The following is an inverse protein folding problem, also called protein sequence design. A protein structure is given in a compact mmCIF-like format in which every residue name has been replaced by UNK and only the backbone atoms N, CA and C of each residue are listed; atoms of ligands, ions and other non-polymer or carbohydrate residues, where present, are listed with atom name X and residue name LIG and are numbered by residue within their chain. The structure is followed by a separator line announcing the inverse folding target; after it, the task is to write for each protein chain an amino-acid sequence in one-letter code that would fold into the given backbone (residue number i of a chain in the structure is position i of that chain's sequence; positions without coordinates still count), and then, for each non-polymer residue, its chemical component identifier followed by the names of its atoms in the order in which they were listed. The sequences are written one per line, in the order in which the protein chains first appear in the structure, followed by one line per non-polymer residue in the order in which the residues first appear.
data_IF_190394350670
#
_entry.id   IF_190394350670
#
_cell.length_a   1.000
_cell.length_b   1.000
_cell.length_c   1.000
_cell.angle_alpha   90.00
_cell.angle_beta   90.00
_cell.angle_gamma   90.00
#
_symmetry.space_group_name_H-M   'P 1'
#
loop_
_entity.id
_entity.type
_entity.pdbx_description
1 polymer ?
#
# COMPACT_ATOMS: atom_id res chain seq x y z
N UNK A 1 2.87 -7.30 16.03
CA UNK A 1 4.23 -6.25 16.07
C UNK A 1 3.75 -5.09 15.26
N UNK A 2 4.09 -4.02 15.86
CA UNK A 2 3.23 -2.84 15.19
C UNK A 2 4.00 -2.85 13.99
N UNK A 3 3.60 -2.24 12.74
CA UNK A 3 4.16 -1.58 11.18
C UNK A 3 4.67 -0.82 11.44
N UNK A 4 6.17 -1.49 10.85
CA UNK A 4 7.10 0.12 10.82
C UNK A 4 7.08 1.40 10.38
N UNK A 5 5.83 1.31 9.54
CA UNK A 5 4.69 2.33 8.54
C UNK A 5 3.51 2.10 8.62
N UNK A 6 2.65 3.43 9.41
CA UNK A 6 1.24 2.82 9.11
C UNK A 6 0.72 3.73 8.70
N UNK A 7 -0.37 3.52 7.77
CA UNK A 7 -1.08 4.44 6.86
C UNK A 7 -2.55 4.64 8.16
N UNK A 8 -2.86 5.38 7.92
CA UNK A 8 -4.15 6.30 8.66
C UNK A 8 -5.06 5.88 7.74
N UNK A 9 -6.51 5.33 8.22
CA UNK A 9 -7.50 5.62 7.32
C UNK A 9 -9.01 6.31 8.10
N UNK A 10 -9.58 7.09 7.49
CA UNK A 10 -10.74 8.04 8.00
C UNK A 10 -11.65 6.79 9.09
N UNK A 11 -12.13 7.22 10.21
CA UNK A 11 -12.89 6.22 10.93
C UNK A 11 -14.70 6.09 9.61
N UNK A 12 -14.72 4.76 9.62
CA UNK A 12 -15.94 4.49 8.72
C UNK A 12 -15.16 3.71 7.34
N UNK A 13 -13.74 3.62 7.02
CA UNK A 13 -12.85 2.99 6.18
C UNK A 13 -12.54 2.30 6.56
N UNK A 14 -13.01 0.75 7.05
CA UNK A 14 -12.10 -0.25 7.02
C UNK A 14 -11.83 -1.25 6.11
N UNK A 15 -12.75 -1.47 4.88
CA UNK A 15 -12.50 -1.87 3.77
C UNK A 15 -12.51 -1.07 2.99
N UNK A 16 -11.81 -1.25 1.46
CA UNK A 16 -11.66 -0.29 0.59
C UNK A 16 -12.88 -1.20 -0.48
N UNK A 17 -13.80 -2.10 -0.20
CA UNK A 17 -14.84 -2.60 -0.89
C UNK A 17 -15.81 -1.42 -0.02
N UNK A 18 -16.05 -0.96 1.05
CA UNK A 18 -17.18 0.17 1.66
C UNK A 18 -17.01 1.29 0.98
N UNK A 19 -16.10 2.21 -0.01
CA UNK A 19 -15.87 3.01 -0.74
C UNK A 19 -16.50 3.09 -1.94
N UNK A 20 -17.16 3.70 -2.26
CA UNK A 20 -17.39 4.14 -3.72
C UNK A 20 -16.03 4.26 -4.44
N UNK A 21 -15.16 3.55 -4.72
CA UNK A 21 -13.68 3.92 -5.36
C UNK A 21 -13.96 4.29 -7.33
N UNK A 22 -14.05 5.38 -7.06
CA UNK A 22 -14.16 6.48 -8.72
C UNK A 22 -12.87 6.32 -9.13
N UNK A 23 -11.89 5.32 -10.61
CA UNK A 23 -10.48 5.42 -10.87
C UNK A 23 -10.51 7.26 -10.90
N UNK A 24 -9.25 7.57 -10.56
CA UNK A 24 -8.85 8.59 -10.63
C UNK A 24 -9.43 9.79 -9.88
N UNK A 25 -9.75 9.62 -9.08
CA UNK A 25 -10.25 10.57 -8.00
C UNK A 25 -9.91 10.13 -7.01
N UNK A 26 -9.20 11.12 -5.68
CA UNK A 26 -9.35 10.60 -4.72
C UNK A 26 -10.05 10.40 -3.58
N UNK A 27 -9.79 9.38 -2.94
CA UNK A 27 -10.97 8.41 -2.01
C UNK A 27 -10.56 9.60 -0.62
N UNK A 28 -9.45 9.88 -0.05
CA UNK A 28 -9.22 10.09 1.10
C UNK A 28 -7.47 10.63 1.47
N UNK A 29 -7.81 11.30 2.51
CA UNK A 29 -6.47 11.69 2.64
C UNK A 29 -5.71 10.61 4.19
N UNK A 30 -4.49 9.67 3.69
CA UNK A 30 -4.19 9.89 4.50
C UNK A 30 -3.06 9.96 5.30
N UNK A 31 -2.72 9.64 6.59
CA UNK A 31 -1.14 10.30 7.05
C UNK A 31 -0.37 8.87 7.32
N UNK A 32 0.75 9.17 6.59
CA UNK A 32 1.94 8.26 6.60
C UNK A 32 3.20 8.28 8.18
N UNK A 33 2.90 7.51 8.96
CA UNK A 33 3.51 7.37 10.25
C UNK A 33 4.50 6.59 10.39
N UNK A 34 5.34 6.85 10.86
CA UNK A 34 6.48 5.76 11.55
C UNK A 34 6.52 5.28 12.28
N UNK A 35 6.82 4.18 13.09
CA UNK A 35 6.67 3.38 14.11
C UNK A 35 4.89 3.66 14.53
N UNK A 36 4.27 4.38 13.90
CA UNK A 36 2.59 3.91 14.33
C UNK A 36 2.63 5.09 15.19
N UNK A 37 3.52 6.67 15.37
CA UNK A 37 3.47 7.31 15.59
C UNK A 37 4.16 8.63 15.12
N UNK A 38 5.22 8.97 14.43
CA UNK A 38 5.80 9.81 14.16
C UNK A 38 5.12 9.89 12.45
N UNK A 39 4.28 11.45 12.23
CA UNK A 39 3.97 11.52 11.40
C UNK A 39 4.90 11.99 10.18
N UNK A 40 5.21 11.44 8.97
CA UNK A 40 6.56 11.64 8.27
C UNK A 40 6.16 12.21 7.08
N UNK A 41 4.40 12.19 6.51
CA UNK A 41 4.15 12.09 5.18
C UNK A 41 2.43 12.03 5.52
N UNK A 42 1.88 12.81 4.25
CA UNK A 42 0.55 12.73 3.77
C UNK A 42 0.40 11.82 2.30
N UNK A 43 -0.39 11.32 2.29
CA UNK A 43 -0.51 10.66 1.08
C UNK A 43 -2.01 10.74 0.95
N UNK A 44 -2.46 11.35 -0.45
CA UNK A 44 -3.80 11.35 -1.05
C UNK A 44 -4.54 10.01 -1.97
N UNK A 45 -5.12 8.90 -1.17
CA UNK A 45 -5.08 7.87 -1.88
C UNK A 45 -6.36 8.12 -2.87
N UNK A 46 -5.39 7.52 -4.23
CA UNK A 46 -6.47 7.82 -5.80
C UNK A 46 -6.14 6.13 -6.17
N UNK A 47 -6.85 5.75 -6.69
CA UNK A 47 -7.18 4.70 -7.27
C UNK A 47 -7.02 5.10 -8.45
N UNK A 48 -5.82 4.52 -9.33
CA UNK A 48 -6.47 4.17 -10.78
C UNK A 48 -7.16 3.49 -11.85
N UNK A 49 -6.96 1.91 -10.89
CA UNK A 49 -7.95 0.73 -11.06
C UNK A 49 -8.04 -0.10 -10.02
N UNK A 50 -8.91 -0.46 -10.23
CA UNK A 50 -9.00 -1.43 -8.76
C UNK A 50 -10.38 -2.19 -9.10
N UNK A 51 -10.03 -3.32 -9.26
CA UNK A 51 -10.60 -4.62 -9.14
C UNK A 51 -10.63 -5.72 -7.94
N UNK A 52 -12.23 -5.20 -7.47
CA UNK A 52 -12.20 -6.56 -6.17
C UNK A 52 -11.84 -7.93 -6.70
N UNK A 53 -11.26 -8.43 -5.69
CA UNK A 53 -11.04 -10.01 -5.61
C UNK A 53 -9.59 -10.20 -6.71
N UNK A 54 -9.24 -9.28 -7.63
CA UNK A 54 -7.85 -9.43 -8.37
C UNK A 54 -6.71 -8.76 -8.30
N UNK A 55 -7.20 -7.40 -7.40
CA UNK A 55 -6.13 -6.17 -7.53
C UNK A 55 -6.49 -5.29 -7.98
N UNK A 56 -5.26 -3.67 -7.88
CA UNK A 56 -5.87 -2.14 -7.58
C UNK A 56 -4.44 -1.56 -8.47
N UNK A 57 -4.65 -0.58 -8.78
CA UNK A 57 -3.21 0.65 -9.00
C UNK A 57 -3.75 1.06 -8.60
N UNK A 58 -3.27 1.96 -7.48
CA UNK A 58 -2.69 3.04 -6.29
C UNK A 58 -1.79 4.08 -7.44
N UNK A 59 -2.37 5.23 -7.24
CA UNK A 59 -1.76 6.17 -7.55
C UNK A 59 -1.66 7.21 -6.88
N UNK A 60 -1.12 7.35 -5.74
CA UNK A 60 -1.52 8.43 -4.81
C UNK A 60 -0.33 9.67 -4.52
N UNK A 61 -0.79 11.00 -4.96
CA UNK A 61 0.20 11.64 -4.53
C UNK A 61 0.69 11.40 -2.51
N UNK A 62 1.99 11.36 -2.59
CA UNK A 62 2.80 11.42 -1.15
C UNK A 62 3.94 12.06 -0.91
N UNK A 63 3.35 12.86 -0.04
CA UNK A 63 4.41 13.71 0.73
C UNK A 63 6.31 13.24 0.65
N UNK A 64 6.76 13.66 0.52
CA UNK A 64 8.24 13.51 0.00
C UNK A 64 8.62 12.21 -1.17
N UNK A 65 7.37 12.51 -1.59
CA UNK A 65 7.88 11.33 -3.35
C UNK A 65 7.47 12.41 -4.19
N UNK A 66 7.87 12.05 -5.65
CA UNK A 66 7.62 12.83 -6.78
C UNK A 66 6.53 12.31 -7.60
N UNK A 67 6.76 10.79 -7.45
CA UNK A 67 5.53 10.12 -7.95
C UNK A 67 5.86 8.60 -6.79
N UNK A 68 4.67 8.01 -7.02
CA UNK A 68 4.18 7.18 -6.26
C UNK A 68 2.74 6.24 -7.13
N UNK A 69 2.81 4.82 -7.36
CA UNK A 69 2.29 4.29 -7.91
C UNK A 69 2.72 2.87 -7.27
N UNK A 70 1.79 2.16 -6.46
CA UNK A 70 1.78 1.15 -6.07
C UNK A 70 0.34 -0.12 -6.96
N UNK A 71 0.69 -1.07 -7.20
CA UNK A 71 0.04 -1.83 -8.03
C UNK A 71 0.09 -3.38 -6.99
N UNK A 72 -1.16 -3.79 -6.76
CA UNK A 72 -1.50 -5.10 -6.26
C UNK A 72 -2.04 -5.36 -7.11
N UNK A 73 -1.35 -6.77 -7.46
CA UNK A 73 -2.29 -8.09 -7.76
C UNK A 73 -2.44 -9.32 -7.34
N UNK A 74 -3.59 -9.93 -6.98
CA UNK A 74 -4.03 -11.42 -7.00
C UNK A 74 -4.11 -12.02 -7.63
N UNK A 75 -3.20 -12.95 -8.03
CA UNK A 75 -3.27 -14.18 -8.88
C UNK A 75 -4.05 -15.73 -8.49
N UNK A 76 -4.80 -16.46 -9.22
CA UNK A 76 -5.08 -17.57 -8.60
C UNK A 76 -4.27 -18.53 -8.83
N UNK A 77 -3.49 -19.28 -7.89
CA UNK A 77 -3.14 -20.43 -8.00
C UNK A 77 -3.14 -21.59 -7.81
N UNK A 78 -3.30 -23.15 -8.15
CA UNK A 78 -2.85 -24.29 -7.22
C UNK A 78 -2.55 -24.20 -5.92
N UNK A 79 -4.05 -24.43 -5.27
CA UNK A 79 -3.41 -24.35 -3.84
C UNK A 79 -3.74 -23.16 -3.00
N UNK A 80 -3.82 -22.09 -3.51
CA UNK A 80 -4.26 -20.74 -3.16
C UNK A 80 -4.20 -19.53 -4.14
N UNK A 81 -3.24 -17.96 -3.29
CA UNK A 81 -3.17 -17.31 -3.96
C UNK A 81 -1.99 -16.59 -4.39
N UNK A 82 -1.74 -15.76 -4.99
CA UNK A 82 -0.32 -15.70 -5.53
C UNK A 82 -0.65 -13.54 -5.53
N UNK A 83 0.05 -12.85 -4.24
CA UNK A 83 -0.09 -11.78 -3.87
C UNK A 83 0.80 -10.78 -4.87
N UNK A 84 1.47 -10.12 -5.64
CA UNK A 84 2.41 -9.67 -6.20
C UNK A 84 2.07 -8.38 -5.44
N UNK A 85 3.39 -7.57 -5.26
CA UNK A 85 3.02 -6.09 -5.10
C UNK A 85 3.83 -5.38 -6.05
N UNK A 86 3.95 -4.70 -7.05
CA UNK A 86 4.82 -4.10 -7.55
C UNK A 86 4.88 -2.51 -7.21
N UNK A 87 6.06 -1.45 -7.00
CA UNK A 87 6.15 -0.50 -6.35
C UNK A 87 6.33 0.36 -7.74
N UNK A 88 6.24 1.65 -8.02
CA UNK A 88 6.96 1.97 -9.04
C UNK A 88 6.70 3.74 -8.63
N UNK A 89 8.11 4.09 -7.95
CA UNK A 89 8.05 5.30 -7.26
C UNK A 89 9.62 6.26 -6.98
N UNK A 90 9.18 7.57 -7.10
CA UNK A 90 10.28 8.26 -7.57
C UNK A 90 10.44 9.61 -6.37
N UNK A 91 11.29 8.91 -5.60
CA UNK A 91 11.30 9.39 -4.42
C UNK A 91 12.29 10.80 -4.41
N UNK A 92 11.45 12.11 -3.45
CA UNK A 92 11.81 13.39 -3.70
C UNK A 92 13.48 13.55 -2.86
N UNK A 93 13.42 12.74 -2.12
CA UNK A 93 14.44 13.47 -1.29
C UNK A 93 15.25 11.84 -0.88
N UNK A 94 16.83 11.80 -0.31
CA UNK A 94 17.34 10.55 -0.18
C UNK A 94 17.23 9.05 -1.02
N UNK A 95 17.12 9.16 -2.26
CA UNK A 95 16.81 7.95 -2.55
C UNK A 95 16.93 6.19 -2.56
N UNK A 96 18.15 6.02 -1.86
CA UNK A 96 18.48 5.19 -1.59
C UNK A 96 17.91 4.83 -0.11
N UNK A 97 18.29 5.23 1.00
CA UNK A 97 17.19 5.28 2.00
C UNK A 97 16.02 5.04 2.04
N UNK A 98 14.75 5.91 1.47
CA UNK A 98 13.76 5.44 0.64
C UNK A 98 13.44 4.39 0.33
N UNK A 99 14.04 3.96 -0.87
CA UNK A 99 14.08 2.66 -1.27
C UNK A 99 13.79 1.35 -0.40
N UNK A 100 15.37 1.48 0.93
CA UNK A 100 15.29 0.19 1.64
C UNK A 100 13.90 0.30 2.48
N UNK A 101 14.12 2.07 3.04
CA UNK A 101 12.39 1.54 4.03
C UNK A 101 11.12 1.05 3.18
N UNK A 102 10.86 1.31 2.13
CA UNK A 102 10.12 0.70 1.17
C UNK A 102 9.76 -0.08 1.32
N UNK A 103 11.19 -0.84 1.05
CA UNK A 103 10.96 -2.45 0.45
C UNK A 103 11.44 -2.80 1.62
N UNK A 104 11.24 -2.91 3.19
CA UNK A 104 11.34 -3.17 4.44
C UNK A 104 9.74 -3.28 4.98
N UNK A 105 9.18 -2.35 4.53
CA UNK A 105 7.85 -2.41 4.68
C UNK A 105 7.00 -3.32 3.96
N UNK A 106 7.09 -3.13 2.90
CA UNK A 106 6.91 -4.24 2.25
C UNK A 106 6.43 -5.83 2.28
N UNK A 107 8.53 -6.17 2.22
CA UNK A 107 8.82 -7.18 3.14
C UNK A 107 7.86 -7.94 4.38
N UNK A 108 7.82 -7.11 5.43
CA UNK A 108 6.86 -6.95 6.64
C UNK A 108 5.95 -7.24 6.52
N UNK A 109 4.97 -6.18 5.45
CA UNK A 109 3.83 -6.54 5.35
C UNK A 109 3.35 -8.45 4.40
N UNK A 110 4.14 -8.37 3.58
CA UNK A 110 4.27 -10.01 3.09
C UNK A 110 4.12 -11.36 3.60
N UNK A 111 5.66 -10.77 5.08
CA UNK A 111 5.72 -11.43 6.26
C UNK A 111 4.37 -12.26 7.04
N UNK A 112 3.88 -11.00 7.12
CA UNK A 112 2.62 -11.03 8.28
C UNK A 112 1.35 -11.56 7.45
N UNK A 113 0.86 -11.45 6.17
CA UNK A 113 0.44 -12.07 5.15
C UNK A 113 0.49 -13.75 5.08
N UNK A 114 1.94 -13.93 5.14
CA UNK A 114 2.01 -15.71 4.74
C UNK A 114 1.89 -16.13 6.34
N UNK A 115 1.93 -15.11 7.51
CA UNK A 115 1.59 -15.68 8.95
C UNK A 115 0.11 -15.87 8.92
N UNK A 116 -0.33 -15.15 8.15
CA UNK A 116 -2.28 -15.21 9.07
C UNK A 116 -2.76 -16.26 7.71
N UNK A 117 -2.26 -16.37 6.64
CA UNK A 117 -3.13 -17.22 5.54
C UNK A 117 -1.81 -18.59 5.05
N UNK A 118 -0.77 -18.55 5.17
CA UNK A 118 0.29 -19.33 5.27
C UNK A 118 1.15 -19.04 3.82
N UNK A 119 1.84 -19.97 3.09
CA UNK A 119 2.78 -19.67 1.83
C UNK A 119 2.29 -20.93 1.07
N UNK A 120 2.03 -20.60 0.11
CA UNK A 120 2.06 -21.88 -0.97
C UNK A 120 3.69 -22.81 -1.06
N UNK A 121 3.73 -24.28 -0.80
CA UNK A 121 5.05 -24.79 -1.59
C UNK A 121 5.28 -25.09 -3.25
#
# INVERSE_FOLDING_TARGET
MMPLLAMTAPAGFECLADGNIVPGKPVFRSRLLIGGVLPVGTSMLTFSSFEPGFGFVEQSPMTGMRRWQHERRIDDVPGGCRVTDMLNFQPGMFPGLTAQLVALFFHHRHRRLRRMFGEIQ
#
